data_IF_044709582100
#
_entry.id   IF_044709582100
#
_cell.length_a   1.000
_cell.length_b   1.000
_cell.length_c   1.000
_cell.angle_alpha   90.00
_cell.angle_beta   90.00
_cell.angle_gamma   90.00
#
_symmetry.space_group_name_H-M   'P 1'
#
loop_
_entity.id
_entity.type
_entity.pdbx_description
1 polymer ?
#
# COMPACT_ATOMS: atom_id res chain seq x y z
N UNK A 1 -14.02 -5.28 0.53
CA UNK A 1 -13.18 -4.11 -0.54
C UNK A 1 -14.09 -2.79 -0.16
N UNK A 2 -14.97 -2.76 -0.49
CA UNK A 2 -15.40 -1.01 -0.09
C UNK A 2 -15.23 -0.78 1.03
N UNK A 3 -15.35 -1.61 2.31
CA UNK A 3 -15.13 -0.89 3.89
C UNK A 3 -13.91 -0.34 3.73
N UNK A 4 -12.50 -1.24 2.91
CA UNK A 4 -11.02 -0.61 3.03
C UNK A 4 -10.88 0.49 2.16
N UNK A 5 -11.69 0.94 1.78
CA UNK A 5 -11.20 2.19 0.60
C UNK A 5 -12.11 3.37 1.44
N UNK A 6 -13.05 3.05 2.08
CA UNK A 6 -13.56 4.38 2.93
C UNK A 6 -12.99 4.34 4.13
N UNK A 7 -12.11 3.53 4.66
CA UNK A 7 -11.21 3.82 5.69
C UNK A 7 -10.57 4.56 5.37
N UNK A 8 -9.59 4.29 3.98
CA UNK A 8 -8.42 5.43 3.48
C UNK A 8 -9.05 6.42 3.13
N UNK A 9 -10.22 6.52 2.34
CA UNK A 9 -10.86 7.82 2.60
C UNK A 9 -10.97 8.43 3.79
N UNK A 10 -11.76 8.17 4.73
CA UNK A 10 -11.77 8.81 5.83
C UNK A 10 -10.64 9.37 6.41
N UNK A 11 -9.42 9.23 6.18
CA UNK A 11 -8.04 9.40 6.84
C UNK A 11 -7.63 10.72 6.03
N UNK A 12 -7.59 10.71 4.43
CA UNK A 12 -7.43 11.18 3.45
C UNK A 12 -8.31 12.75 4.04
N UNK A 13 -9.56 12.61 3.86
CA UNK A 13 -10.99 13.80 4.26
C UNK A 13 -10.31 14.36 5.60
N UNK A 14 -9.70 13.62 7.02
CA UNK A 14 -9.33 13.88 8.08
C UNK A 14 -7.83 14.80 7.78
N UNK A 15 -6.96 14.27 8.00
CA UNK A 15 -5.69 14.59 7.19
C UNK A 15 -5.47 15.57 6.29
N UNK A 16 -5.97 15.54 5.54
CA UNK A 16 -5.36 16.19 4.06
C UNK A 16 -3.94 15.93 3.61
N UNK A 17 -3.90 14.96 4.30
CA UNK A 17 -2.41 14.34 3.49
C UNK A 17 -2.52 12.67 3.02
N UNK A 18 -1.21 12.24 1.26
CA UNK A 18 -0.84 11.24 1.57
C UNK A 18 -0.04 10.47 2.06
N UNK A 19 0.65 10.96 2.65
CA UNK A 19 1.90 10.85 3.47
C UNK A 19 1.32 10.31 4.91
N UNK A 20 1.82 8.74 5.01
CA UNK A 20 1.36 7.73 5.37
C UNK A 20 2.05 8.36 7.36
N UNK A 21 3.59 8.65 7.25
CA UNK A 21 4.12 8.97 8.30
C UNK A 21 3.53 10.13 9.00
N UNK A 22 2.97 11.13 8.14
CA UNK A 22 2.13 12.28 8.89
C UNK A 22 1.27 11.90 9.58
N UNK A 23 0.35 10.59 8.46
CA UNK A 23 -1.06 10.39 8.80
C UNK A 23 -0.33 9.41 10.49
N UNK A 24 0.25 8.72 10.24
CA UNK A 24 0.76 7.78 11.45
C UNK A 24 1.19 8.59 12.98
N UNK A 25 1.67 9.79 12.92
CA UNK A 25 2.26 10.70 13.90
C UNK A 25 0.48 11.44 14.28
N UNK A 26 -0.16 11.99 13.65
CA UNK A 26 -1.45 12.43 13.90
C UNK A 26 -2.25 11.45 14.42
N UNK A 27 -2.22 10.35 14.03
CA UNK A 27 -3.07 8.49 14.87
C UNK A 27 -2.24 8.41 16.48
N UNK A 28 -1.20 8.95 16.55
CA UNK A 28 -0.22 8.97 17.58
C UNK A 28 0.34 7.30 17.62
N UNK A 29 0.50 6.82 16.29
CA UNK A 29 1.23 5.33 15.93
C UNK A 29 2.73 5.53 15.87
N UNK A 30 3.65 4.79 16.82
CA UNK A 30 4.65 5.18 16.99
C UNK A 30 5.56 4.64 16.09
N UNK A 31 5.99 5.16 14.68
CA UNK A 31 7.16 5.05 14.00
C UNK A 31 8.01 4.19 14.32
N UNK A 32 9.24 2.91 14.07
CA UNK A 32 10.33 2.62 14.20
C UNK A 32 10.94 2.04 13.24
N UNK A 33 12.41 2.40 13.22
CA UNK A 33 13.48 1.59 12.11
C UNK A 33 14.04 0.86 13.07
N UNK A 34 14.58 0.18 12.15
CA UNK A 34 15.35 -1.00 12.61
C UNK A 34 16.09 -1.99 11.45
N UNK A 35 17.54 -2.75 11.55
CA UNK A 35 17.90 -3.51 10.41
C UNK A 35 17.10 -5.39 10.88
N UNK A 36 15.90 -5.99 9.53
CA UNK A 36 15.09 -6.76 9.85
C UNK A 36 15.88 -7.85 8.85
N UNK A 37 16.91 -7.46 8.58
CA UNK A 37 17.29 -8.34 7.37
C UNK A 37 16.24 -8.47 6.45
N UNK A 38 15.62 -9.70 6.24
CA UNK A 38 14.29 -10.05 5.01
C UNK A 38 13.38 -9.24 5.20
N UNK A 39 12.81 -9.16 6.44
CA UNK A 39 11.40 -8.38 6.82
C UNK A 39 11.40 -6.88 6.44
N UNK A 40 10.30 -6.45 5.58
CA UNK A 40 10.45 -4.99 5.14
C UNK A 40 9.58 -4.14 6.14
N UNK A 41 8.57 -4.82 7.42
CA UNK A 41 7.87 -4.23 8.60
C UNK A 41 7.32 -5.25 8.77
N UNK A 42 6.76 -4.17 9.97
CA UNK A 42 5.34 -4.98 11.04
C UNK A 42 4.88 -4.52 11.18
N UNK A 43 3.21 -4.43 11.80
CA UNK A 43 2.58 -3.62 12.47
C UNK A 43 2.54 -4.38 13.95
N UNK A 44 2.44 -3.89 15.29
CA UNK A 44 2.11 -4.28 16.08
C UNK A 44 1.61 -3.74 17.56
N UNK A 45 0.28 -4.04 18.06
CA UNK A 45 -0.32 -3.71 19.43
C UNK A 45 0.19 -4.15 20.71
N UNK A 46 0.94 -3.27 21.44
CA UNK A 46 1.15 -3.89 22.48
C UNK A 46 0.69 -2.93 23.26
N UNK A 47 -0.11 -2.97 24.91
CA UNK A 47 0.16 -2.26 25.70
C UNK A 47 -0.32 -1.27 25.44
N UNK A 48 -1.97 -0.96 25.11
CA UNK A 48 -2.80 -0.06 24.17
C UNK A 48 -1.55 1.03 23.14
N UNK A 49 -0.48 0.61 23.17
CA UNK A 49 0.45 1.80 21.91
C UNK A 49 0.61 0.65 20.34
N UNK A 50 0.39 1.03 19.55
CA UNK A 50 0.75 1.46 18.27
C UNK A 50 2.08 1.95 17.82
N UNK A 51 2.34 0.34 16.90
CA UNK A 51 3.77 0.98 16.28
C UNK A 51 3.81 -0.16 14.99
N UNK A 52 4.70 0.77 14.05
CA UNK A 52 4.81 0.71 12.43
C UNK A 52 6.57 0.34 13.14
N UNK A 53 7.01 -0.92 12.51
CA UNK A 53 8.82 -0.86 12.30
C UNK A 53 8.60 -0.92 10.64
N UNK A 54 9.26 -0.50 10.42
CA UNK A 54 10.29 0.10 8.96
C UNK A 54 11.90 -0.71 9.16
N UNK A 55 12.13 -1.45 7.89
CA UNK A 55 13.25 -2.08 7.68
C UNK A 55 14.22 -0.99 6.95
N UNK A 56 15.35 -0.48 7.55
CA UNK A 56 16.05 0.76 7.99
C UNK A 56 16.95 0.59 6.46
N UNK A 57 16.83 -0.49 5.76
CA UNK A 57 17.35 -0.81 4.44
C UNK A 57 16.76 -0.45 3.59
N UNK A 58 15.28 -0.36 3.38
CA UNK A 58 14.59 0.10 2.73
C UNK A 58 14.59 1.59 2.24
N UNK A 59 15.00 1.89 0.75
CA UNK A 59 15.17 3.34 0.32
C UNK A 59 13.62 4.09 0.93
N UNK A 60 13.66 5.30 0.41
CA UNK A 60 12.30 6.34 0.69
C UNK A 60 11.19 5.88 -0.06
N UNK A 61 11.03 5.57 -1.39
CA UNK A 61 10.16 5.07 -1.33
C UNK A 61 9.30 3.45 -0.91
N UNK A 62 10.11 2.58 -0.52
CA UNK A 62 9.84 1.59 0.13
C UNK A 62 9.25 1.65 1.20
N UNK A 63 9.80 2.52 2.00
CA UNK A 63 9.25 3.16 3.31
C UNK A 63 7.98 3.70 3.48
N UNK A 64 7.62 4.45 2.63
CA UNK A 64 6.32 5.12 2.17
C UNK A 64 5.50 4.08 2.00
N UNK A 65 5.21 2.81 0.92
CA UNK A 65 4.98 1.66 1.07
C UNK A 65 4.54 0.88 1.72
N UNK A 66 5.64 0.61 2.99
CA UNK A 66 5.70 -0.10 4.14
C UNK A 66 5.02 0.47 5.21
N UNK A 67 4.94 1.86 5.06
CA UNK A 67 4.34 2.53 6.43
C UNK A 67 2.39 2.51 5.87
N UNK A 68 2.57 2.88 4.72
CA UNK A 68 1.00 2.68 3.93
C UNK A 68 0.56 1.76 4.45
N UNK A 69 1.02 0.07 4.19
CA UNK A 69 0.54 -0.87 4.73
C UNK A 69 0.43 -1.72 5.80
N UNK A 70 1.34 -0.99 6.76
CA UNK A 70 1.52 -1.11 7.98
C UNK A 70 0.12 -0.14 8.70
N UNK A 71 -0.38 1.01 8.58
CA UNK A 71 -1.25 1.51 8.42
C UNK A 71 -2.38 1.20 8.27
N UNK A 72 -2.38 0.46 7.07
CA UNK A 72 -4.07 -0.44 6.83
C UNK A 72 -4.05 -1.69 7.93
N UNK A 73 -3.22 -1.82 8.31
CA UNK A 73 -3.78 -2.87 9.29
C UNK A 73 -3.67 -2.81 10.59
N UNK A 74 -3.10 -1.10 11.16
CA UNK A 74 -3.51 -0.58 12.26
C UNK A 74 -5.04 -0.08 12.13
N UNK A 75 -5.23 0.05 10.74
CA UNK A 75 -7.08 0.68 10.54
C UNK A 75 -7.85 -0.70 10.65
N UNK A 76 -7.47 -2.11 9.73
CA UNK A 76 -8.48 -2.97 9.17
C UNK A 76 -8.19 -3.86 9.99
N UNK A 77 -7.18 -4.16 10.97
CA UNK A 77 -7.13 -5.77 11.53
C UNK A 77 -6.62 -5.48 12.80
N UNK A 78 -6.50 -4.21 14.06
CA UNK A 78 -6.41 -3.70 15.61
C UNK A 78 -6.54 -5.22 16.06
N UNK A 79 -7.67 -5.68 16.10
CA UNK A 79 -7.96 -6.82 16.96
C UNK A 79 -7.74 -8.02 16.62
N UNK A 80 -6.72 -8.40 15.28
CA UNK A 80 -6.17 -9.34 15.07
C UNK A 80 -5.22 -8.98 15.90
N UNK A 81 -4.07 -8.24 15.25
CA UNK A 81 -2.65 -7.92 15.70
C UNK A 81 -2.85 -7.79 17.52
N UNK A 82 -3.66 -8.27 18.38
CA UNK A 82 -3.73 -7.93 19.77
C UNK A 82 -2.89 -9.03 19.86
N UNK A 83 -3.57 -10.42 19.17
CA UNK A 83 -3.53 -12.09 19.81
C UNK A 83 -2.04 -12.27 18.85
N UNK A 84 -1.10 -11.73 18.06
CA UNK A 84 0.05 -11.97 17.20
C UNK A 84 0.81 -10.84 16.88
N UNK A 85 1.68 -11.29 16.39
CA UNK A 85 2.45 -10.23 14.91
C UNK A 85 2.40 -10.27 13.92
N UNK A 86 1.80 -9.15 13.05
CA UNK A 86 1.71 -9.17 11.86
C UNK A 86 2.97 -9.04 11.31
N UNK A 87 3.69 -9.69 10.43
CA UNK A 87 4.64 -9.93 10.00
C UNK A 87 4.95 -9.86 8.36
N UNK A 88 5.47 -9.04 7.96
CA UNK A 88 5.43 -8.81 6.66
C UNK A 88 6.87 -8.93 5.89
N UNK A 89 7.12 -10.11 5.20
CA UNK A 89 8.20 -10.45 4.32
C UNK A 89 7.94 -10.40 3.00
N UNK A 90 6.81 -10.10 2.42
CA UNK A 90 6.83 -10.08 1.40
C UNK A 90 5.11 -9.25 1.17
N UNK A 91 5.46 -7.67 0.67
CA UNK A 91 4.36 -7.24 1.43
C UNK A 91 3.21 -7.23 0.01
N UNK A 92 3.83 -8.52 -1.17
CA UNK A 92 2.46 -8.74 -1.90
C UNK A 92 2.21 -10.01 -1.99
N UNK A 93 2.24 -11.00 -0.71
CA UNK A 93 1.77 -11.78 -0.64
C UNK A 93 -0.06 -11.66 -1.03
N UNK A 94 -0.50 -12.33 -2.18
CA UNK A 94 -2.12 -11.98 -2.11
C UNK A 94 -2.86 -13.16 -1.10
N UNK A 95 -2.08 -14.30 -1.14
CA UNK A 95 -2.68 -15.03 -0.71
C UNK A 95 -3.87 -15.50 0.82
N UNK A 96 -3.02 -14.36 1.67
CA UNK A 96 -3.96 -13.59 2.67
C UNK A 96 -4.52 -12.74 2.77
N UNK A 97 -5.88 -12.75 3.20
CA UNK A 97 -6.94 -11.42 2.89
C UNK A 97 -6.49 -10.37 3.96
N UNK A 98 -5.76 -10.82 4.53
CA UNK A 98 -5.53 -9.46 5.54
C UNK A 98 -4.16 -8.44 4.72
N UNK A 99 -3.50 -9.18 4.13
CA UNK A 99 -2.47 -8.56 3.48
C UNK A 99 -3.07 -8.31 2.11
N UNK A 100 -3.84 -8.99 1.56
CA UNK A 100 -4.34 -8.08 0.18
C UNK A 100 -5.47 -6.84 0.76
N UNK A 101 -6.22 -6.57 2.06
CA UNK A 101 -6.68 -5.55 2.70
C UNK A 101 -5.64 -4.76 2.89
N UNK A 102 -4.67 -4.64 3.25
CA UNK A 102 -3.29 -3.80 3.58
C UNK A 102 -2.96 -3.07 2.14
N UNK A 103 -3.09 -3.78 1.11
CA UNK A 103 -2.20 -3.40 0.10
C UNK A 103 -3.19 -3.03 -0.89
N UNK A 104 -4.50 -2.98 -0.75
CA UNK A 104 -5.79 -2.20 -1.13
C UNK A 104 -5.92 -0.95 -0.92
N UNK A 105 -5.21 -0.70 0.63
CA UNK A 105 -5.46 0.23 1.42
C UNK A 105 -4.24 1.26 0.81
N UNK A 106 -3.40 0.49 1.46
CA UNK A 106 -1.63 1.61 1.16
C UNK A 106 -2.01 1.75 -0.61
N UNK A 107 -2.54 1.16 -1.67
CA UNK A 107 -2.68 1.63 -2.99
C UNK A 107 -3.68 3.20 -3.05
N UNK A 108 -4.86 3.38 -2.65
CA UNK A 108 -5.57 4.01 -2.36
C UNK A 108 -4.96 5.06 -1.58
N UNK A 109 -4.42 4.73 -0.74
CA UNK A 109 -3.48 5.66 0.29
C UNK A 109 -3.01 6.82 -0.62
N UNK A 110 -1.37 5.78 -1.15
CA UNK A 110 -0.67 6.79 -1.80
C UNK A 110 -1.01 7.39 -3.41
N UNK A 111 -1.80 6.83 -4.15
CA UNK A 111 -1.76 7.17 -5.08
C UNK A 111 -3.24 7.95 -5.56
N UNK A 112 -3.53 8.97 -5.91
CA UNK A 112 -4.52 9.42 -6.21
C UNK A 112 -4.91 9.57 -7.51
N UNK A 113 -6.69 9.02 -7.21
CA UNK A 113 -7.24 8.97 -8.46
C UNK A 113 -6.94 9.99 -9.65
N UNK A 114 -7.06 11.46 -9.68
CA UNK A 114 -7.08 11.84 -10.95
C UNK A 114 -5.99 11.78 -11.39
N UNK A 115 -5.18 12.11 -10.44
CA UNK A 115 -3.25 11.77 -11.06
C UNK A 115 -3.18 10.48 -11.74
N UNK A 116 -3.85 9.34 -11.25
CA UNK A 116 -3.80 7.87 -12.31
C UNK A 116 -4.42 8.13 -13.18
N UNK A 117 -5.63 8.42 -13.18
CA UNK A 117 -6.65 8.67 -14.31
C UNK A 117 -6.36 9.75 -15.84
N UNK A 118 -5.09 10.67 -15.44
CA UNK A 118 -4.23 11.35 -16.58
C UNK A 118 -3.84 10.26 -16.67
N UNK A 119 -2.66 9.97 -16.60
CA UNK A 119 -1.59 8.99 -16.88
C UNK A 119 -2.28 7.90 -17.87
N UNK A 120 -3.38 7.17 -17.12
CA UNK A 120 -3.88 6.07 -18.04
C UNK A 120 -5.06 6.49 -19.27
N UNK A 121 -5.19 8.13 -19.17
CA UNK A 121 -5.59 8.90 -20.35
C UNK A 121 -4.56 8.99 -21.50
N UNK A 122 -3.41 9.28 -21.02
CA UNK A 122 -2.18 9.38 -21.99
C UNK A 122 -1.85 7.71 -22.64
N UNK A 123 -2.36 6.85 -22.06
CA UNK A 123 -2.00 5.96 -22.49
C UNK A 123 -0.92 5.27 -22.15
N UNK A 124 -0.28 5.53 -20.79
CA UNK A 124 1.07 4.84 -19.65
C UNK A 124 0.44 3.42 -19.53
N UNK A 125 1.41 2.59 -19.82
CA UNK A 125 1.85 1.54 -19.05
C UNK A 125 1.38 1.22 -17.05
N UNK A 126 1.13 0.08 -16.71
CA UNK A 126 0.49 0.15 -15.13
C UNK A 126 2.47 0.52 -14.60
N UNK A 127 3.64 0.17 -15.50
CA UNK A 127 4.81 0.42 -15.25
C UNK A 127 5.04 2.08 -15.07
N UNK A 128 4.50 2.35 -16.11
CA UNK A 128 4.94 4.09 -16.73
C UNK A 128 4.62 4.77 -15.14
N UNK A 129 3.01 4.18 -14.83
CA UNK A 129 2.42 4.87 -14.01
C UNK A 129 3.09 5.07 -12.84
N UNK A 130 3.69 3.91 -12.40
CA UNK A 130 3.91 3.64 -10.97
C UNK A 130 5.21 4.53 -10.97
N UNK A 131 5.88 4.73 -11.87
CA UNK A 131 7.27 5.30 -12.07
C UNK A 131 6.94 6.66 -12.01
N UNK A 132 6.14 7.46 -12.75
CA UNK A 132 5.47 8.95 -12.23
C UNK A 132 4.72 9.00 -11.01
N UNK A 133 4.50 7.85 -10.19
CA UNK A 133 3.63 8.06 -8.89
C UNK A 133 4.60 7.75 -8.01
N UNK A 134 5.83 7.39 -7.76
CA UNK A 134 6.97 6.84 -7.25
C UNK A 134 6.23 6.35 -6.67
N UNK A 135 5.62 4.76 -7.02
CA UNK A 135 5.16 3.41 -6.25
C UNK A 135 6.06 2.30 -6.94
N UNK A 136 5.35 1.13 -6.44
CA UNK A 136 6.02 0.36 -7.18
C UNK A 136 4.69 -0.19 -8.03
N UNK A 137 5.04 -1.46 -8.94
CA UNK A 137 3.66 -1.33 -10.02
C UNK A 137 2.94 -2.47 -9.73
N UNK A 138 2.72 -2.99 -8.39
CA UNK A 138 1.87 -3.62 -8.23
C UNK A 138 0.62 -2.95 -7.70
N UNK A 139 1.29 -1.97 -7.02
CA UNK A 139 0.28 -0.36 -6.45
C UNK A 139 -0.13 0.03 -7.35
N UNK A 140 0.13 0.24 -8.31
CA UNK A 140 -0.38 0.88 -10.01
C UNK A 140 -2.14 -0.33 -10.09
N UNK A 141 -1.30 -1.26 -10.46
CA UNK A 141 -2.32 -2.38 -10.74
C UNK A 141 -3.83 -2.31 -9.93
N UNK A 142 -3.06 -2.40 -8.24
CA UNK A 142 -4.18 -2.67 -7.57
C UNK A 142 -4.80 -1.08 -7.97
N UNK A 143 -4.50 0.24 -7.95
CA UNK A 143 -5.00 0.80 -7.91
C UNK A 143 -6.52 0.66 -9.34
N UNK A 144 -5.45 0.37 -10.43
CA UNK A 144 -6.36 0.36 -11.59
C UNK A 144 -7.40 -0.56 -11.47
N UNK A 145 -7.34 -1.43 -10.46
CA UNK A 145 -8.35 -2.38 -9.95
C UNK A 145 -9.74 -1.86 -9.25
N UNK A 146 -9.39 -0.97 -8.22
CA UNK A 146 -9.99 0.03 -7.85
C UNK A 146 -10.85 0.52 -8.85
N UNK A 147 -10.28 1.88 -9.33
CA UNK A 147 -10.97 2.48 -10.28
C UNK A 147 -11.94 1.79 -11.19
N UNK A 148 -11.89 0.51 -11.91
CA UNK A 148 -12.70 -0.32 -12.23
C UNK A 148 -13.72 -0.68 -11.64
N UNK A 149 -13.51 -1.23 -10.13
CA UNK A 149 -14.77 -1.67 -9.38
C UNK A 149 -15.59 -0.37 -9.09
N UNK A 150 -14.84 0.79 -9.18
CA UNK A 150 -15.81 2.62 -8.99
C UNK A 150 -16.07 2.99 -10.33
N UNK A 151 -16.17 1.74 -11.65
CA UNK A 151 -16.97 2.20 -12.42
C UNK A 151 -15.95 2.81 -13.79
N UNK A 152 -14.75 3.30 -13.44
CA UNK A 152 -13.98 4.18 -14.77
C UNK A 152 -13.63 2.98 -15.53
N UNK A 153 -13.84 3.65 -17.06
CA UNK A 153 -13.44 1.98 -17.86
C UNK A 153 -11.97 2.90 -18.60
N UNK A 154 -10.93 2.29 -18.10
CA UNK A 154 -9.56 1.97 -18.09
C UNK A 154 -8.97 1.19 -19.37
N UNK A 155 -8.02 1.68 -20.16
CA UNK A 155 -7.48 0.83 -21.26
C UNK A 155 -6.21 1.10 -21.05
N UNK A 156 -5.63 0.74 -20.78
CA UNK A 156 -4.14 1.15 -19.54
C UNK A 156 -3.76 -0.69 -20.99
N UNK A 157 -2.52 -0.36 -21.33
CA UNK A 157 -1.45 -1.40 -22.20
C UNK A 157 -0.81 -2.27 -21.48
N UNK A 158 -0.80 -3.46 -21.49
CA UNK A 158 -0.13 -4.35 -21.10
C UNK A 158 0.91 -4.66 -21.64
N UNK A 159 2.18 -4.71 -21.40
CA UNK A 159 3.28 -5.15 -21.76
C UNK A 159 3.76 -6.34 -20.93
N UNK A 160 3.49 -7.17 -21.62
CA UNK A 160 4.10 -8.56 -20.82
C UNK A 160 5.83 -8.26 -20.52
N UNK A 161 6.44 -8.50 -18.70
CA UNK A 161 7.32 -8.82 -18.73
C UNK A 161 8.26 -9.52 -19.34
N UNK A 162 9.40 -8.93 -19.85
CA UNK A 162 10.51 -9.88 -20.96
C UNK A 162 10.57 -11.33 -20.04
N UNK A 163 10.84 -12.35 -20.45
CA UNK A 163 10.89 -13.62 -19.58
C UNK A 163 9.55 -14.15 -18.84
N UNK A 164 8.21 -14.39 -19.41
CA UNK A 164 7.37 -14.80 -19.25
C UNK A 164 7.17 -16.05 -20.28
N UNK A 165 8.07 -16.15 -22.20
CA UNK A 165 8.06 -17.20 -23.03
C UNK A 165 9.94 -17.66 -22.91
N UNK A 166 10.26 -17.81 -21.93
CA UNK A 166 11.61 -18.54 -21.77
C UNK A 166 11.96 -19.48 -20.91
N UNK A 167 11.22 -20.67 -20.71
CA UNK A 167 11.20 -21.52 -20.32
C UNK A 167 10.70 -22.54 -21.13
N UNK A 168 11.54 -23.41 -21.61
CA UNK A 168 10.66 -24.50 -22.81
C UNK A 168 12.12 -25.77 -21.87
#
# INVERSE_FOLDING_TARGET
MDNVIKHADSLLRRFKTRNPFEIADNLNIIVKYGDFHQLKGFYKYICRNRFIAINSRSDEIEQMIICSHELGHDQLHRNHAKTGLMKDYHIYDATDVYEREANYFASHLLIDDADFLDYAGMKYTYAMIAAELNVHEELAIIKGDILKRRGHKLNIPYVPKAGYLGRR
#
